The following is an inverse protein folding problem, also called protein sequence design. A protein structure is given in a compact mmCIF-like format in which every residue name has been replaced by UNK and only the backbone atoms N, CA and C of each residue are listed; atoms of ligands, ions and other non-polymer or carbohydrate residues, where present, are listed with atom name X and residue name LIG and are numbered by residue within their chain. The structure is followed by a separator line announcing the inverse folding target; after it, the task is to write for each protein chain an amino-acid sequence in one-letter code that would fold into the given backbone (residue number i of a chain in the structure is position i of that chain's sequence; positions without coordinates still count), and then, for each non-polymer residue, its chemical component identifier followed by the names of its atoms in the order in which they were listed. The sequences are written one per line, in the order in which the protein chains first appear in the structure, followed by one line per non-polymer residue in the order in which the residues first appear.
data_IF_300213290247
#
_entry.id   IF_300213290247
#
_cell.length_a   1.000
_cell.length_b   1.000
_cell.length_c   1.000
_cell.angle_alpha   90.00
_cell.angle_beta   90.00
_cell.angle_gamma   90.00
#
_symmetry.space_group_name_H-M   'P 1'
#
loop_
_entity.id
_entity.type
_entity.pdbx_description
1 polymer ?
#
# COMPACT_ATOMS: atom_id res chain seq x y z
N UNK A 1 9.76 5.59 -30.60
CA UNK A 1 9.12 7.29 -30.97
C UNK A 1 8.22 7.10 -29.50
N UNK A 2 8.69 8.43 -28.85
CA UNK A 2 7.34 8.48 -27.61
C UNK A 2 6.66 8.86 -27.85
N UNK A 3 5.39 7.75 -28.12
CA UNK A 3 4.03 7.73 -28.00
C UNK A 3 3.52 8.47 -26.82
N UNK A 4 2.56 9.99 -27.15
CA UNK A 4 1.98 10.33 -26.19
C UNK A 4 0.45 10.21 -26.27
N UNK A 5 0.45 9.21 -26.48
CA UNK A 5 -1.13 8.65 -26.16
C UNK A 5 -1.04 7.13 -26.40
N UNK A 6 -2.00 7.09 -25.46
CA UNK A 6 -2.25 5.50 -25.36
C UNK A 6 -1.98 4.37 -26.41
N UNK A 7 -1.27 3.41 -26.46
CA UNK A 7 -1.02 2.30 -27.57
C UNK A 7 -1.04 1.07 -27.03
N UNK A 8 -1.38 0.06 -28.03
CA UNK A 8 -1.51 -1.31 -27.79
C UNK A 8 -0.93 -2.22 -28.27
N UNK A 9 0.53 -1.91 -27.88
CA UNK A 9 1.75 -3.08 -28.50
C UNK A 9 2.14 -3.89 -27.28
N UNK A 10 2.76 -5.26 -27.49
CA UNK A 10 3.45 -6.51 -26.82
C UNK A 10 5.17 -5.67 -26.67
N UNK A 11 5.20 -4.94 -27.35
CA UNK A 11 7.29 -4.41 -27.09
C UNK A 11 7.02 -3.30 -26.39
N UNK A 12 7.28 -3.47 -25.03
CA UNK A 12 7.66 -2.58 -23.90
C UNK A 12 8.59 -2.87 -23.32
N UNK A 13 9.32 -1.67 -22.90
CA UNK A 13 10.50 -1.39 -22.27
C UNK A 13 9.71 -0.93 -20.82
N UNK A 14 10.13 -1.51 -20.08
CA UNK A 14 9.53 -1.45 -18.41
C UNK A 14 10.36 -0.72 -17.08
N UNK A 15 10.56 0.30 -16.75
CA UNK A 15 11.09 0.68 -15.91
C UNK A 15 13.06 1.30 -15.62
N UNK A 16 13.31 -0.05 -16.45
CA UNK A 16 15.11 -0.59 -16.76
C UNK A 16 15.15 -1.11 -18.17
N UNK A 17 16.06 -0.89 -18.67
CA UNK A 17 16.79 -1.20 -19.88
C UNK A 17 16.46 -2.55 -20.43
N UNK A 18 16.55 -3.39 -19.21
CA UNK A 18 17.18 -4.64 -19.18
C UNK A 18 15.47 -5.32 -19.08
N UNK A 19 14.74 -4.87 -18.72
CA UNK A 19 13.25 -5.65 -19.14
C UNK A 19 12.20 -5.10 -20.36
N UNK A 20 13.16 -5.92 -21.52
CA UNK A 20 11.62 -5.70 -22.59
C UNK A 20 11.21 -6.96 -22.77
N UNK A 21 10.07 -6.58 -23.16
CA UNK A 21 9.29 -7.77 -23.82
C UNK A 21 8.73 -8.14 -25.04
N UNK A 22 9.73 -9.01 -25.46
CA UNK A 22 9.69 -9.35 -27.32
C UNK A 22 8.67 -9.94 -27.76
N UNK A 23 7.72 -10.80 -26.35
CA UNK A 23 6.53 -12.00 -26.71
C UNK A 23 5.41 -12.12 -26.13
N UNK A 24 4.69 -12.37 -26.65
CA UNK A 24 2.95 -12.14 -25.80
C UNK A 24 3.49 -12.66 -24.60
N UNK A 25 4.01 -13.71 -23.91
CA UNK A 25 4.26 -14.13 -22.77
C UNK A 25 5.14 -13.19 -21.98
N UNK A 26 6.70 -12.81 -22.70
CA UNK A 26 6.91 -11.93 -21.24
C UNK A 26 5.96 -10.43 -21.34
N UNK A 27 5.32 -10.22 -22.29
CA UNK A 27 4.33 -8.91 -21.71
C UNK A 27 2.84 -9.82 -21.02
N UNK A 28 2.61 -10.74 -21.07
CA UNK A 28 1.78 -11.39 -19.98
C UNK A 28 2.15 -11.06 -18.35
N UNK A 29 3.60 -12.00 -18.66
CA UNK A 29 4.15 -11.41 -17.52
C UNK A 29 4.34 -10.47 -16.68
N UNK A 30 4.51 -9.58 -17.27
CA UNK A 30 4.94 -8.17 -17.11
C UNK A 30 3.21 -7.26 -16.31
N UNK A 31 2.54 -7.91 -17.26
CA UNK A 31 1.12 -7.31 -16.67
C UNK A 31 0.87 -7.96 -15.82
N UNK A 32 0.85 -8.86 -15.09
CA UNK A 32 0.53 -9.76 -14.22
C UNK A 32 1.56 -9.55 -13.01
N UNK A 33 3.30 -9.07 -12.80
CA UNK A 33 4.09 -8.06 -12.52
C UNK A 33 3.58 -7.09 -12.20
N UNK A 34 3.01 -5.83 -12.85
CA UNK A 34 2.29 -4.77 -12.66
C UNK A 34 0.77 -4.80 -11.72
N UNK A 35 -0.04 -5.87 -12.02
CA UNK A 35 -1.10 -6.20 -11.18
C UNK A 35 -0.47 -6.60 -9.76
N UNK A 36 0.18 -7.60 -9.75
CA UNK A 36 0.56 -8.00 -8.12
C UNK A 36 1.45 -6.85 -7.47
N UNK A 37 2.39 -6.21 -7.93
CA UNK A 37 2.82 -4.44 -7.78
C UNK A 37 1.56 -3.37 -7.23
N UNK A 38 0.71 -3.69 -7.84
CA UNK A 38 -0.36 -2.67 -7.59
C UNK A 38 -1.63 -2.88 -6.32
N UNK A 39 -1.42 -4.36 -6.65
CA UNK A 39 -2.61 -4.72 -5.26
C UNK A 39 -1.55 -4.85 -3.73
N UNK A 40 -0.26 -5.24 -4.35
CA UNK A 40 0.68 -5.28 -2.81
C UNK A 40 0.77 -3.44 -2.55
N UNK A 41 1.00 -2.48 -3.57
CA UNK A 41 0.86 -1.46 -2.90
C UNK A 41 -0.13 -0.86 -1.75
N UNK A 42 -1.34 -1.24 -2.38
CA UNK A 42 -2.92 -1.31 -1.16
C UNK A 42 -2.28 -2.30 -0.34
N UNK A 43 -1.93 -3.44 0.00
CA UNK A 43 -1.93 -4.00 0.86
C UNK A 43 -1.23 -3.39 2.08
N UNK A 44 0.41 -2.97 1.90
CA UNK A 44 1.19 -2.03 2.24
C UNK A 44 0.62 -0.93 2.94
N UNK A 45 -0.17 0.03 1.94
CA UNK A 45 -1.08 1.29 2.02
C UNK A 45 -2.04 0.87 3.65
N UNK A 46 -2.63 -0.32 3.41
CA UNK A 46 -3.54 -0.65 4.66
C UNK A 46 -2.76 -0.93 5.91
N UNK A 47 -1.49 -1.91 5.53
CA UNK A 47 -0.63 -1.91 6.75
C UNK A 47 0.00 -0.76 7.39
N UNK A 48 0.31 -0.10 7.11
CA UNK A 48 0.53 1.28 7.41
C UNK A 48 -0.74 2.12 8.35
N UNK A 49 -1.84 1.85 7.20
CA UNK A 49 -3.21 2.76 8.40
C UNK A 49 -3.16 1.70 9.50
N UNK A 50 -3.20 0.65 9.39
CA UNK A 50 -3.59 -0.08 11.00
C UNK A 50 -2.91 -0.40 11.71
N UNK A 51 -1.31 0.17 11.53
CA UNK A 51 -0.48 0.31 12.64
C UNK A 51 0.09 2.16 13.08
N UNK A 52 -0.62 2.49 12.18
CA UNK A 52 -1.14 3.85 12.56
C UNK A 52 -2.22 4.09 13.98
N UNK A 53 -3.38 3.34 13.79
CA UNK A 53 -4.42 2.96 14.34
C UNK A 53 -3.81 2.28 15.89
N UNK A 54 -3.47 1.81 15.69
CA UNK A 54 -2.98 0.70 16.51
C UNK A 54 -2.14 1.49 17.59
N UNK A 55 -1.20 2.41 17.15
CA UNK A 55 -0.40 2.91 17.60
C UNK A 55 -0.79 4.37 18.40
N UNK A 56 -2.06 5.15 17.69
CA UNK A 56 -2.84 5.71 18.41
C UNK A 56 -3.56 5.23 19.67
N UNK A 57 -4.10 3.70 19.44
CA UNK A 57 -4.94 3.24 20.82
C UNK A 57 -3.95 3.15 21.83
N UNK A 58 -2.59 2.50 21.04
CA UNK A 58 -2.10 1.99 22.59
C UNK A 58 -1.46 3.24 23.08
N UNK A 59 -1.58 4.54 22.51
CA UNK A 59 -0.54 5.87 22.91
C UNK A 59 -2.25 6.25 23.77
N UNK A 60 -3.35 6.35 23.86
CA UNK A 60 -4.79 6.70 24.27
C UNK A 60 -5.40 6.13 25.33
N UNK A 61 -4.75 5.79 26.55
CA UNK A 61 -5.74 5.30 27.98
C UNK A 61 -6.59 6.37 27.46
N UNK A 62 -7.74 6.30 28.50
CA UNK A 62 -8.58 7.16 28.39
C UNK A 62 -8.21 8.57 30.01
N UNK A 63 -8.00 9.52 29.21
CA UNK A 63 -7.77 10.71 30.23
C UNK A 63 -9.19 11.41 31.38
N UNK A 64 -9.21 10.40 32.30
CA UNK A 64 -10.20 10.84 32.43
C UNK A 64 -9.38 11.70 33.97
N UNK A 65 -9.35 12.62 34.06
CA UNK A 65 -9.09 13.98 34.93
C UNK A 65 -7.90 14.14 35.67
N UNK A 66 -7.08 14.91 35.15
CA UNK A 66 -6.53 16.20 35.85
C UNK A 66 -5.07 16.34 35.24
N UNK A 67 -4.56 17.86 35.10
CA UNK A 67 -3.70 18.48 34.63
C UNK A 67 -2.82 18.32 35.85
N UNK A 68 -1.28 18.02 35.61
CA UNK A 68 -0.44 17.99 36.10
C UNK A 68 0.28 16.78 36.88
N UNK A 69 0.85 15.75 35.89
CA UNK A 69 2.13 15.15 36.27
C UNK A 69 2.92 15.16 34.96
N UNK A 70 4.40 15.28 35.42
CA UNK A 70 5.61 15.60 34.40
C UNK A 70 5.82 13.89 33.78
N UNK A 71 6.06 13.96 33.25
CA UNK A 71 6.43 12.71 32.35
C UNK A 71 7.87 12.18 32.98
N UNK A 72 8.44 11.88 33.87
CA UNK A 72 9.63 11.47 34.56
C UNK A 72 9.56 9.95 34.26
N UNK A 73 10.48 9.93 32.84
CA UNK A 73 11.38 9.17 32.88
C UNK A 73 10.82 7.65 32.65
N UNK A 74 9.49 7.35 32.04
CA UNK A 74 9.79 5.65 31.10
C UNK A 74 10.49 5.61 30.25
N UNK A 75 11.92 4.54 31.10
CA UNK A 75 12.52 4.13 29.98
C UNK A 75 12.34 3.05 28.88
N UNK A 76 11.72 3.62 27.93
CA UNK A 76 11.68 2.36 26.57
C UNK A 76 12.45 2.99 25.63
N UNK A 77 13.96 3.39 25.68
CA UNK A 77 15.01 3.85 24.85
C UNK A 77 14.78 2.62 23.65
N UNK A 78 14.95 1.30 23.98
CA UNK A 78 15.43 0.66 23.34
C UNK A 78 14.39 0.39 22.00
N UNK A 79 12.73 0.21 22.41
CA UNK A 79 12.12 -0.83 21.94
C UNK A 79 11.21 0.18 21.18
N UNK A 80 11.18 1.90 21.04
CA UNK A 80 10.83 2.84 20.49
C UNK A 80 11.67 3.10 19.16
N UNK A 81 13.19 2.94 19.17
CA UNK A 81 14.18 3.11 18.57
C UNK A 81 13.29 1.82 16.78
N UNK A 82 13.37 0.72 17.12
CA UNK A 82 12.99 -0.03 16.38
C UNK A 82 11.62 0.24 15.44
N UNK A 83 10.84 0.29 15.99
CA UNK A 83 9.54 0.54 16.30
C UNK A 83 9.03 2.00 14.77
N UNK A 84 10.21 3.16 15.10
CA UNK A 84 10.18 4.25 14.37
C UNK A 84 10.90 3.94 13.60
N UNK A 85 12.05 3.29 13.19
CA UNK A 85 12.51 2.90 11.99
C UNK A 85 11.76 1.60 11.01
N UNK A 86 11.24 0.72 11.93
CA UNK A 86 10.15 0.07 10.90
C UNK A 86 9.28 0.85 10.37
N UNK A 87 8.37 1.60 11.08
CA UNK A 87 7.58 2.40 10.41
C UNK A 87 8.21 3.55 9.16
N UNK A 88 9.15 4.25 9.43
CA UNK A 88 9.84 5.12 7.99
C UNK A 88 10.21 4.20 7.21
N UNK A 89 10.54 2.64 7.49
CA UNK A 89 10.89 1.62 6.10
C UNK A 89 9.79 1.40 5.57
N UNK A 90 8.86 1.14 6.19
CA UNK A 90 7.87 0.41 5.90
C UNK A 90 6.99 1.94 4.64
N UNK A 91 7.08 3.81 5.36
CA UNK A 91 7.27 4.38 4.09
C UNK A 91 7.53 4.46 3.35
N UNK A 92 8.61 4.43 3.02
CA UNK A 92 10.12 4.52 2.19
C UNK A 92 9.65 3.33 1.42
N UNK A 93 9.36 1.84 1.80
CA UNK A 93 8.90 0.65 0.71
C UNK A 93 7.64 1.33 -0.38
N UNK A 94 6.62 1.79 0.49
CA UNK A 94 5.36 2.15 0.14
C UNK A 94 5.61 3.31 -0.88
N UNK A 95 6.10 4.26 -0.71
CA UNK A 95 6.75 5.66 -1.37
C UNK A 95 7.10 4.90 -2.53
N UNK A 96 8.34 4.27 -2.81
CA UNK A 96 8.95 3.70 -3.65
C UNK A 96 8.04 3.02 -4.86
N UNK A 97 7.17 1.93 -4.25
CA UNK A 97 6.40 1.36 -5.51
C UNK A 97 5.16 2.17 -6.08
N UNK A 98 4.83 3.14 -5.18
CA UNK A 98 3.82 4.25 -5.62
C UNK A 98 4.43 4.86 -6.63
N UNK A 99 6.03 5.24 -6.52
CA UNK A 99 6.53 5.82 -7.72
C UNK A 99 7.05 5.32 -8.89
N UNK A 100 7.33 3.84 -8.60
CA UNK A 100 7.62 2.47 -9.44
C UNK A 100 6.26 2.61 -10.63
N UNK A 101 5.17 2.27 -9.68
CA UNK A 101 3.46 2.03 -10.12
C UNK A 101 3.28 3.41 -11.40
N UNK A 102 3.45 4.86 -10.39
CA UNK A 102 3.42 6.43 -12.03
C UNK A 102 3.89 6.49 -13.34
N UNK A 103 5.59 5.66 -12.50
CA UNK A 103 6.52 5.57 -14.21
C UNK A 103 6.38 4.22 -14.96
N UNK A 104 5.45 3.61 -14.43
CA UNK A 104 4.72 2.12 -15.30
C UNK A 104 3.72 2.64 -16.04
N UNK A 105 3.11 3.56 -15.41
CA UNK A 105 1.64 4.29 -16.33
C UNK A 105 2.08 4.91 -17.61
N UNK A 106 2.78 5.88 -16.75
CA UNK A 106 3.73 7.18 -18.19
C UNK A 106 4.29 6.49 -19.12
N UNK A 107 4.37 4.95 -19.08
CA UNK A 107 4.68 4.28 -20.25
C UNK A 107 3.64 4.36 -21.62
N UNK A 108 2.37 5.03 -21.24
CA UNK A 108 1.14 5.03 -22.02
C UNK A 108 0.60 3.74 -22.41
N UNK A 109 1.37 2.42 -22.13
CA UNK A 109 0.80 1.36 -22.83
C UNK A 109 -0.95 0.80 -22.17
N UNK A 110 -1.53 0.46 -22.80
CA UNK A 110 -3.00 0.79 -22.18
C UNK A 110 -3.22 -1.05 -21.69
N UNK A 111 -2.43 -1.76 -21.81
CA UNK A 111 -2.68 -3.28 -21.33
C UNK A 111 -1.79 -2.65 -20.08
N UNK A 112 -0.71 -1.85 -19.31
CA UNK A 112 0.10 -1.66 -18.25
C UNK A 112 -0.70 -0.75 -17.51
N UNK A 113 -1.28 0.34 -18.01
CA UNK A 113 -2.28 1.14 -17.42
C UNK A 113 -3.46 0.68 -16.75
N UNK A 114 -4.07 -0.81 -17.45
CA UNK A 114 -5.56 -1.71 -17.12
C UNK A 114 -4.83 -2.69 -15.81
N UNK A 115 -4.02 -3.24 -16.01
CA UNK A 115 -3.55 -3.91 -15.14
C UNK A 115 -3.13 -3.53 -13.72
N UNK A 116 -2.42 -2.18 -14.09
CA UNK A 116 -2.22 -1.25 -12.11
C UNK A 116 -3.56 -0.94 -12.27
N UNK A 117 -4.59 -0.59 -12.45
CA UNK A 117 -6.12 -0.08 -12.14
C UNK A 117 -6.96 -1.26 -11.57
N UNK A 118 -6.76 -2.01 -12.24
CA UNK A 118 -7.04 -3.44 -12.12
C UNK A 118 -6.81 -4.25 -10.66
N UNK A 119 -5.32 -4.29 -10.55
CA UNK A 119 -4.63 -4.91 -9.21
C UNK A 119 -4.57 -3.75 -8.16
N UNK A 120 -4.64 -2.27 -8.68
CA UNK A 120 -5.61 -1.48 -7.25
C UNK A 120 -6.99 -1.64 -6.90
N UNK A 121 -7.54 -2.05 -7.54
CA UNK A 121 -9.32 -1.97 -7.47
C UNK A 121 -9.34 -3.44 -6.83
N UNK A 122 -8.32 -4.88 -7.13
CA UNK A 122 -8.34 -6.15 -6.56
C UNK A 122 -7.78 -5.87 -5.04
N UNK A 123 -6.26 -5.01 -4.83
CA UNK A 123 -6.37 -5.09 -3.99
C UNK A 123 -6.58 -4.18 -2.23
N UNK A 124 -7.74 -3.43 -3.11
CA UNK A 124 -8.34 -2.53 -2.61
C UNK A 124 -9.62 -3.72 -1.68
N UNK A 125 -10.49 -3.97 -2.79
CA UNK A 125 -11.40 -4.90 -2.19
C UNK A 125 -11.03 -6.05 -1.36
N UNK A 126 -9.58 -6.48 -1.52
CA UNK A 126 -9.57 -7.65 -0.45
C UNK A 126 -8.63 -7.18 0.76
N UNK A 127 -8.01 -5.95 0.61
CA UNK A 127 -7.97 -5.77 1.79
C UNK A 127 -8.50 -4.53 2.67
N UNK A 128 -9.29 -3.99 1.81
CA UNK A 128 -9.73 -2.66 2.66
C UNK A 128 -11.19 -2.68 3.02
N UNK A 129 -11.56 -3.70 1.89
CA UNK A 129 -13.36 -4.36 2.18
C UNK A 129 -13.95 -5.29 3.30
N UNK A 130 -12.79 -5.67 3.26
CA UNK A 130 -12.25 -7.10 4.91
C UNK A 130 -12.81 -6.36 6.38
N UNK A 131 -12.53 -5.49 6.30
CA UNK A 131 -13.24 -5.01 7.78
C UNK A 131 -14.09 -4.37 7.76
N UNK A 132 -15.15 -4.22 6.49
CA UNK A 132 -16.32 -3.15 6.70
C UNK A 132 -17.81 -4.27 7.03
N UNK A 133 -17.31 -5.87 6.92
CA UNK A 133 -18.07 -6.84 7.02
C UNK A 133 -18.24 -7.37 7.95
N UNK A 134 -17.15 -7.66 9.17
CA UNK A 134 -17.02 -8.11 10.58
C UNK A 134 -17.31 -6.65 11.36
N UNK A 135 -17.25 -5.77 10.94
CA UNK A 135 -17.76 -4.38 11.67
C UNK A 135 -19.53 -4.22 11.46
N UNK A 136 -20.37 -4.80 10.97
CA UNK A 136 -21.62 -4.77 10.73
C UNK A 136 -22.37 -6.00 11.56
N UNK A 137 -21.46 -7.42 11.30
CA UNK A 137 -21.78 -8.79 11.96
C UNK A 137 -21.70 -8.19 13.53
N UNK A 138 -20.98 -7.72 13.65
CA UNK A 138 -20.66 -7.19 15.62
C UNK A 138 -21.93 -6.43 15.93
N UNK A 139 -22.91 -5.29 15.28
CA UNK A 139 -23.16 -4.56 15.32
C UNK A 139 -25.00 -5.12 15.73
N UNK A 140 -25.02 -6.64 15.99
CA UNK A 140 -26.31 -7.07 15.62
C UNK A 140 -26.72 -7.60 16.83
N UNK A 141 -25.55 -7.10 17.69
CA UNK A 141 -26.19 -7.93 19.24
C UNK A 141 -26.05 -6.26 20.50
N UNK A 142 -25.79 -5.21 20.11
CA UNK A 142 -26.37 -4.18 21.02
C UNK A 142 -27.94 -3.63 21.46
N UNK A 143 -28.37 -4.97 22.07
CA UNK A 143 -29.43 -5.16 22.41
C UNK A 143 -29.79 -6.06 23.51
N UNK A 144 -29.29 -5.83 24.82
CA UNK A 144 -29.55 -6.12 26.35
C UNK A 144 -28.69 -5.29 27.06
#
# INVERSE_FOLDING_TARGET
MMHMTFYWSTSVTLLIDSWKTESWASYGLTLLACLIASAFYQYLEDRRIRLKLIAASVGSSPASASPIEEPLLQSKIGRWSATKFAGAALFGINSAIGYLIMLAVMSFNGGVFLAVVLGLAIGYLLFRSGDGDVAVVDNACACA
#
